data_IF_383107153954
#
_entry.id   IF_383107153954
#
_cell.length_a   1.000
_cell.length_b   1.000
_cell.length_c   1.000
_cell.angle_alpha   90.00
_cell.angle_beta   90.00
_cell.angle_gamma   90.00
#
_symmetry.space_group_name_H-M   'P 1'
#
loop_
_entity.id
_entity.type
_entity.pdbx_description
1 polymer ?
#
# COMPACT_ATOMS: atom_id res chain seq x y z
N UNK A 1 -5.92 25.46 -11.18
CA UNK A 1 -6.46 24.22 -11.59
C UNK A 1 -5.78 23.73 -12.13
N UNK A 2 -4.80 23.01 -12.25
CA UNK A 2 -4.28 22.69 -13.66
C UNK A 2 -4.33 21.00 -13.28
N UNK A 3 -5.27 20.47 -14.73
CA UNK A 3 -5.64 19.32 -14.42
C UNK A 3 -4.81 19.04 -15.54
N UNK A 4 -3.39 18.76 -15.64
CA UNK A 4 -3.23 18.73 -17.15
C UNK A 4 -2.93 16.80 -17.53
N UNK A 5 -3.11 16.40 -18.60
CA UNK A 5 -3.06 15.33 -18.80
C UNK A 5 -1.76 14.21 -17.75
N UNK A 6 -0.59 14.74 -17.86
CA UNK A 6 0.62 13.89 -17.08
C UNK A 6 0.30 14.18 -15.38
N UNK A 7 -0.60 15.26 -14.83
CA UNK A 7 -1.02 15.00 -13.71
C UNK A 7 -2.12 14.10 -13.95
N UNK A 8 -3.30 13.69 -14.42
CA UNK A 8 -4.06 12.41 -14.39
C UNK A 8 -3.37 11.28 -14.78
N UNK A 9 -2.44 10.98 -15.37
CA UNK A 9 -1.41 9.44 -15.74
C UNK A 9 -0.98 9.62 -14.38
N UNK A 10 -0.70 10.14 -13.62
CA UNK A 10 0.19 9.75 -12.65
C UNK A 10 -1.08 9.72 -11.61
N UNK A 11 -2.45 10.16 -11.44
CA UNK A 11 -3.28 9.70 -10.20
C UNK A 11 -4.00 8.42 -10.40
N UNK A 12 -4.02 8.29 -12.00
CA UNK A 12 -4.44 6.86 -12.62
C UNK A 12 -3.50 5.83 -12.01
N UNK A 13 -2.25 6.12 -12.56
CA UNK A 13 -1.14 5.77 -11.86
C UNK A 13 -1.01 4.94 -10.51
N UNK A 14 -1.60 5.80 -9.62
CA UNK A 14 -1.89 5.58 -8.09
C UNK A 14 -3.00 5.22 -7.72
N UNK A 15 -3.87 5.29 -8.40
CA UNK A 15 -5.47 5.12 -8.04
C UNK A 15 -5.38 3.30 -7.46
N UNK A 16 -6.53 2.99 -6.88
CA UNK A 16 -6.65 1.68 -6.59
C UNK A 16 -8.23 1.35 -5.69
N UNK A 17 -8.83 0.14 -5.83
CA UNK A 17 -9.91 0.20 -5.76
C UNK A 17 -10.31 0.52 -4.35
N UNK A 18 -11.66 0.77 -3.88
CA UNK A 18 -12.07 0.85 -2.65
C UNK A 18 -11.78 -0.77 -1.72
N UNK A 19 -11.63 -1.71 -0.50
CA UNK A 19 -11.84 -2.36 -0.65
C UNK A 19 -12.59 -2.04 1.02
N UNK A 20 -13.27 -3.11 1.18
CA UNK A 20 -13.86 -3.38 2.56
C UNK A 20 -12.99 -4.33 3.37
N UNK A 21 -13.26 -3.91 4.68
CA UNK A 21 -12.25 -4.96 5.26
C UNK A 21 -12.82 -5.99 6.16
N UNK A 22 -12.38 -7.07 6.90
CA UNK A 22 -13.28 -7.90 7.65
C UNK A 22 -14.22 -7.18 8.20
N UNK A 23 -13.66 -5.92 8.86
CA UNK A 23 -14.57 -5.76 10.13
C UNK A 23 -15.89 -4.58 9.44
N UNK A 24 -16.04 -4.80 8.30
CA UNK A 24 -16.92 -3.84 7.65
C UNK A 24 -16.86 -2.31 7.32
N UNK A 25 -15.16 -1.93 7.75
CA UNK A 25 -14.72 -1.03 7.07
C UNK A 25 -14.81 -0.40 5.90
N UNK A 26 -15.02 0.63 5.20
CA UNK A 26 -14.55 0.56 3.44
C UNK A 26 -13.04 1.59 3.70
N UNK A 27 -12.09 1.17 2.74
CA UNK A 27 -10.53 1.28 3.28
C UNK A 27 -10.46 2.37 2.03
N UNK A 28 -10.10 3.37 1.60
CA UNK A 28 -9.44 4.38 0.36
C UNK A 28 -8.01 3.88 0.05
N UNK A 29 -7.79 3.35 -1.11
CA UNK A 29 -6.08 2.95 -0.70
C UNK A 29 -5.15 3.85 -2.37
N UNK A 30 -4.49 3.94 -2.25
CA UNK A 30 -3.33 4.13 -3.58
C UNK A 30 -2.50 3.44 -3.29
N UNK A 31 -1.19 3.27 -4.31
CA UNK A 31 -0.09 3.63 -4.49
C UNK A 31 0.76 4.01 -4.15
N UNK A 32 2.02 3.57 -3.55
CA UNK A 32 2.83 4.50 -2.70
C UNK A 32 3.58 4.69 -4.24
N UNK A 33 4.03 6.23 -4.26
CA UNK A 33 4.89 6.58 -5.43
C UNK A 33 6.47 6.14 -4.58
N UNK A 34 7.43 6.57 -4.95
CA UNK A 34 9.04 6.41 -4.95
C UNK A 34 9.34 7.23 -3.42
N UNK A 35 8.89 8.70 -3.73
CA UNK A 35 8.87 9.68 -2.82
C UNK A 35 7.96 9.12 -1.40
N UNK A 36 6.73 8.87 -1.75
CA UNK A 36 5.97 8.50 -0.59
C UNK A 36 7.08 7.94 0.01
N UNK A 37 7.04 6.60 -0.61
CA UNK A 37 8.40 5.35 0.16
C UNK A 37 9.52 5.82 1.11
N UNK A 38 10.32 7.04 0.35
CA UNK A 38 11.26 7.47 0.65
C UNK A 38 11.22 8.57 1.79
N UNK A 39 9.88 9.11 1.86
CA UNK A 39 9.45 10.19 3.33
C UNK A 39 9.08 8.90 4.58
N UNK A 40 8.55 7.51 3.86
CA UNK A 40 8.00 6.78 4.93
C UNK A 40 9.57 6.14 5.44
N UNK A 41 10.79 5.89 4.98
CA UNK A 41 11.59 5.47 5.33
C UNK A 41 12.34 6.90 6.33
N UNK A 42 12.63 7.61 5.77
CA UNK A 42 12.68 8.89 6.96
C UNK A 42 11.72 8.84 8.34
N UNK A 43 10.90 8.64 8.40
CA UNK A 43 9.54 8.17 9.41
C UNK A 43 10.07 7.65 10.13
N UNK A 44 10.27 6.21 9.40
CA UNK A 44 10.67 5.24 10.30
C UNK A 44 11.50 5.30 10.95
N UNK A 45 12.85 5.68 10.38
CA UNK A 45 14.42 6.28 11.05
C UNK A 45 15.27 4.80 10.64
N UNK A 46 16.70 5.23 10.41
CA UNK A 46 17.44 4.11 9.88
C UNK A 46 17.07 2.69 9.87
N UNK A 47 17.29 2.49 11.43
CA UNK A 47 17.26 1.36 12.30
C UNK A 47 15.91 0.49 11.46
N UNK A 48 14.59 1.50 11.88
CA UNK A 48 13.22 0.85 11.41
C UNK A 48 13.20 0.43 9.54
N UNK A 49 14.13 1.12 8.95
CA UNK A 49 13.90 1.17 7.69
C UNK A 49 14.52 0.03 6.99
N UNK A 50 15.49 -0.80 7.87
CA UNK A 50 15.80 -1.62 7.53
C UNK A 50 15.52 -3.30 7.92
N UNK A 51 14.07 -2.82 8.12
CA UNK A 51 13.58 -3.59 8.93
C UNK A 51 12.41 -4.40 8.23
N UNK A 52 12.61 -5.17 7.37
CA UNK A 52 11.99 -5.71 6.07
C UNK A 52 10.26 -6.01 7.01
N UNK A 53 9.98 -6.70 7.99
CA UNK A 53 8.77 -7.29 7.88
C UNK A 53 7.79 -5.69 8.41
N UNK A 54 8.52 -5.23 9.59
CA UNK A 54 8.01 -3.89 9.87
C UNK A 54 7.56 -2.76 8.48
N UNK A 55 8.62 -2.94 7.82
CA UNK A 55 8.41 -1.79 6.68
C UNK A 55 7.42 -2.45 5.70
N UNK A 56 7.30 -3.55 5.36
CA UNK A 56 6.17 -4.13 4.86
C UNK A 56 4.81 -3.78 5.45
N UNK A 57 5.09 -3.73 6.58
CA UNK A 57 3.33 -3.54 7.30
C UNK A 57 3.15 -1.82 6.80
N UNK A 58 4.47 -1.05 7.61
CA UNK A 58 4.18 0.23 7.46
C UNK A 58 4.01 0.90 5.41
N UNK A 59 4.32 0.08 5.12
CA UNK A 59 3.77 0.18 3.45
C UNK A 59 2.34 0.09 3.12
N UNK A 60 2.11 -0.97 3.68
CA UNK A 60 0.56 -1.00 3.56
C UNK A 60 -0.30 -0.36 4.11
N UNK A 61 0.25 0.39 5.60
CA UNK A 61 -0.56 1.21 6.02
C UNK A 61 -0.60 2.35 5.71
N UNK A 62 0.47 3.13 5.31
CA UNK A 62 0.50 3.95 4.31
C UNK A 62 -0.05 4.18 3.35
N UNK A 63 -0.81 2.98 2.82
CA UNK A 63 -1.61 2.88 1.25
C UNK A 63 -2.50 3.50 1.53
N UNK A 64 -3.46 3.49 3.16
CA UNK A 64 -4.84 3.97 3.43
C UNK A 64 -4.66 5.55 3.47
N UNK A 65 -5.68 5.84 2.22
CA UNK A 65 -6.29 7.23 2.42
C UNK A 65 -7.21 7.67 3.46
N UNK A 66 -8.15 7.01 3.62
CA UNK A 66 -9.23 7.28 3.98
C UNK A 66 -9.70 5.79 4.96
N UNK A 67 -10.38 5.97 5.50
CA UNK A 67 -11.30 4.67 6.32
C UNK A 67 -12.84 5.25 6.78
N UNK A 68 -13.86 4.55 6.21
CA UNK A 68 -15.14 4.95 6.34
C UNK A 68 -15.48 6.52 5.40
N UNK A 69 -14.71 6.98 4.32
CA UNK A 69 -14.21 7.94 3.59
C UNK A 69 -13.77 9.11 4.78
N UNK A 70 -13.82 8.68 6.06
CA UNK A 70 -12.67 10.01 6.89
C UNK A 70 -11.49 9.66 6.16
N UNK A 71 -10.54 10.83 5.55
CA UNK A 71 -9.24 10.88 5.75
C UNK A 71 -8.59 10.52 6.70
N UNK A 72 -7.41 9.77 5.64
CA UNK A 72 -6.34 9.60 7.40
C UNK A 72 -5.26 10.31 6.64
N UNK A 73 -4.83 11.02 7.66
CA UNK A 73 -3.02 11.82 6.97
C UNK A 73 -2.32 10.95 7.15
N UNK A 74 -1.18 11.06 6.10
CA UNK A 74 0.26 10.46 5.98
C UNK A 74 1.15 10.38 7.25
N UNK A 75 1.14 9.48 7.48
CA UNK A 75 2.02 9.35 9.08
C UNK A 75 3.65 10.29 8.64
N UNK A 76 3.95 10.56 9.54
CA UNK A 76 5.14 11.50 9.29
C UNK A 76 5.86 10.96 10.48
N UNK A 77 6.07 10.18 11.80
CA UNK A 77 6.15 9.84 12.66
C UNK A 77 6.77 8.37 12.75
N UNK A 78 7.46 7.11 13.50
CA UNK A 78 7.54 6.11 13.91
C UNK A 78 6.37 6.08 14.87
N UNK A 79 5.87 6.66 15.74
CA UNK A 79 4.66 6.73 16.11
C UNK A 79 3.48 6.67 15.57
N UNK A 80 3.48 7.48 14.73
CA UNK A 80 2.05 7.74 13.62
C UNK A 80 1.57 6.31 13.19
N UNK A 81 2.86 5.94 12.27
CA UNK A 81 2.95 4.70 11.48
C UNK A 81 2.46 3.86 12.64
N UNK A 82 2.79 3.16 13.46
CA UNK A 82 2.41 2.23 14.31
C UNK A 82 0.81 2.96 15.04
N UNK A 83 0.68 3.73 15.15
CA UNK A 83 -0.63 4.46 15.57
C UNK A 83 -1.58 3.79 14.42
N UNK A 84 -1.73 4.05 13.16
CA UNK A 84 -1.97 3.36 12.27
C UNK A 84 -2.28 2.24 11.88
N UNK A 85 -1.22 1.57 12.02
CA UNK A 85 -0.80 0.22 12.21
C UNK A 85 -2.25 -0.60 12.59
N UNK A 86 -2.40 -0.12 14.06
CA UNK A 86 -2.82 -0.28 15.03
C UNK A 86 -4.16 -0.77 15.71
N UNK A 87 -4.37 0.77 14.77
CA UNK A 87 -6.35 1.36 13.90
C UNK A 87 -6.41 0.37 12.87
N UNK A 88 -6.01 0.19 11.82
CA UNK A 88 -6.24 -0.75 10.78
C UNK A 88 -6.46 -2.34 11.71
N UNK A 89 -5.41 -2.78 12.55
CA UNK A 89 -5.22 -4.02 12.89
C UNK A 89 -5.08 -5.12 11.61
N UNK A 90 -5.24 -6.50 11.46
CA UNK A 90 -5.01 -7.51 11.02
C UNK A 90 -6.42 -7.15 9.51
N UNK A 91 -7.67 -6.98 10.33
CA UNK A 91 -8.54 -7.10 9.11
C UNK A 91 -8.06 -6.37 7.86
N UNK A 92 -7.92 -4.77 8.16
CA UNK A 92 -7.45 -3.56 7.55
C UNK A 92 -5.97 -3.58 6.83
N UNK A 93 -5.22 -4.63 7.76
CA UNK A 93 -4.14 -4.68 6.74
C UNK A 93 -4.10 -5.61 5.81
N UNK A 94 -5.10 -6.97 5.94
CA UNK A 94 -5.65 -7.61 5.14
C UNK A 94 -6.04 -7.39 3.76
N UNK A 95 -6.69 -6.63 4.37
CA UNK A 95 -7.87 -5.92 2.86
C UNK A 95 -7.14 -5.33 2.30
N UNK A 96 -6.04 -4.00 2.88
CA UNK A 96 -5.14 -3.38 1.97
C UNK A 96 -4.34 -4.45 0.78
N UNK A 97 -3.78 -5.24 1.93
CA UNK A 97 -2.37 -5.98 1.10
C UNK A 97 -3.46 -7.02 -0.28
N UNK A 98 -4.61 -7.79 0.15
CA UNK A 98 -5.28 -8.38 -0.96
C UNK A 98 -5.54 -7.23 -2.05
N UNK A 99 -5.80 -6.03 -1.57
CA UNK A 99 -6.32 -5.17 -2.60
C UNK A 99 -5.42 -4.71 -3.47
N UNK A 100 -4.07 -4.46 -3.34
CA UNK A 100 -2.55 -3.93 -3.46
C UNK A 100 -1.90 -5.14 -4.18
N UNK A 101 -2.02 -6.12 -4.20
CA UNK A 101 -1.48 -7.54 -4.72
C UNK A 101 -1.28 -6.78 -6.34
N UNK A 102 0.02 -6.99 -6.54
CA UNK A 102 0.06 -6.47 -8.16
C UNK A 102 -0.31 -7.44 -9.20
N UNK A 103 -0.94 -7.12 -10.27
CA UNK A 103 -1.17 -7.41 -11.23
C UNK A 103 0.16 -8.29 -11.76
N UNK A 104 0.55 -7.73 -11.73
CA UNK A 104 2.25 -8.67 -11.93
C UNK A 104 2.89 -9.95 -11.07
N UNK A 105 2.73 -9.89 -10.26
CA UNK A 105 3.05 -10.90 -9.43
C UNK A 105 2.39 -11.87 -9.60
N UNK A 106 0.27 -12.25 -9.46
CA UNK A 106 -0.19 -12.92 -10.47
C UNK A 106 0.75 -13.37 -11.99
N UNK A 107 1.17 -12.65 -12.74
CA UNK A 107 1.19 -12.38 -13.80
C UNK A 107 2.70 -13.28 -14.14
N UNK A 108 3.54 -12.93 -12.70
CA UNK A 108 4.94 -13.39 -12.66
C UNK A 108 4.77 -15.28 -12.79
N UNK A 109 4.09 -15.43 -11.33
CA UNK A 109 3.95 -16.48 -11.04
C UNK A 109 3.00 -17.75 -11.85
N UNK A 110 2.20 -16.71 -13.02
CA UNK A 110 1.63 -17.38 -14.13
C UNK A 110 2.52 -18.17 -15.24
N UNK A 111 3.55 -17.08 -15.25
CA UNK A 111 4.64 -17.23 -15.98
C UNK A 111 5.70 -18.13 -15.63
N UNK A 112 5.83 -18.50 -14.36
CA UNK A 112 6.76 -18.82 -13.33
C UNK A 112 6.11 -20.75 -14.15
N UNK A 113 4.49 -20.83 -13.40
CA UNK A 113 4.50 -21.65 -13.52
C UNK A 113 4.36 -22.25 -15.20
N UNK A 114 4.03 -21.82 -15.96
CA UNK A 114 4.82 -22.31 -17.67
C UNK A 114 5.53 -22.59 -17.76
N UNK A 115 6.42 -21.45 -17.07
CA UNK A 115 8.08 -22.29 -17.44
C UNK A 115 8.39 -23.33 -16.81
N UNK A 116 7.82 -23.41 -15.64
CA UNK A 116 7.90 -25.14 -14.95
C UNK A 116 7.24 -26.22 -16.28
N UNK A 117 6.16 -25.76 -16.41
CA UNK A 117 5.74 -26.78 -17.18
C UNK A 117 6.36 -27.16 -18.30
N UNK A 118 7.26 -26.33 -18.98
CA UNK A 118 7.85 -26.69 -20.18
C UNK A 118 9.39 -28.01 -20.12
N UNK A 119 9.81 -27.54 -18.96
CA UNK A 119 11.07 -28.59 -18.80
C UNK A 119 10.84 -29.31 -19.15
N UNK A 120 10.99 -29.90 -18.68
CA UNK A 120 11.63 -31.42 -19.40
C UNK A 120 11.92 -31.74 -19.97
#
# INVERSE_FOLDING_TARGET
MSDTPSARLVAAAQAAPDVTDAAGRTLSLRRLTALDKLRLYKAAGPQLAQNAPWMGVALLAASVTAIDFVPVPQPATEAQIEALVGRLGEDGLDAAAAALAPAESANIEDAAGNSHGTPT
#
